data_IF_878071544230
#
_entry.id   IF_878071544230
#
_cell.length_a   1.000
_cell.length_b   1.000
_cell.length_c   1.000
_cell.angle_alpha   90.00
_cell.angle_beta   90.00
_cell.angle_gamma   90.00
#
_symmetry.space_group_name_H-M   'P 1'
#
loop_
_entity.id
_entity.type
_entity.pdbx_description
1 polymer ?
#
# COMPACT_ATOMS: atom_id res chain seq x y z
N UNK A 1 -25.24 6.76 -15.47
CA UNK A 1 -24.24 7.59 -15.56
C UNK A 1 -22.98 7.12 -16.03
N UNK A 2 -22.37 7.45 -16.85
CA UNK A 2 -20.96 6.80 -17.93
C UNK A 2 -19.83 7.39 -16.88
N UNK A 3 -18.83 6.33 -16.47
CA UNK A 3 -17.45 6.52 -15.87
C UNK A 3 -16.61 8.06 -16.88
N UNK A 4 -15.92 8.36 -16.17
CA UNK A 4 -14.51 8.73 -17.00
C UNK A 4 -13.98 7.66 -17.99
N UNK A 5 -13.03 7.93 -19.13
CA UNK A 5 -12.76 7.09 -19.87
C UNK A 5 -11.15 7.63 -19.47
N UNK A 6 -10.53 6.15 -19.90
CA UNK A 6 -8.88 6.41 -19.63
C UNK A 6 -8.11 7.92 -20.56
N UNK A 7 -8.47 7.98 -21.55
CA UNK A 7 -8.66 9.09 -22.45
C UNK A 7 -8.83 10.67 -21.50
N UNK A 8 -9.72 10.15 -21.35
CA UNK A 8 -10.63 11.72 -20.31
C UNK A 8 -10.01 11.97 -19.09
N UNK A 9 -9.45 11.20 -18.60
CA UNK A 9 -8.83 11.35 -17.06
C UNK A 9 -7.43 12.09 -17.28
N UNK A 10 -6.29 11.39 -18.63
CA UNK A 10 -5.17 11.62 -18.99
C UNK A 10 -5.18 12.86 -19.27
N UNK A 11 -6.39 13.66 -20.48
CA UNK A 11 -6.30 15.24 -20.81
C UNK A 11 -6.39 15.78 -18.99
N UNK A 12 -7.76 15.89 -18.48
CA UNK A 12 -7.57 16.39 -17.21
C UNK A 12 -6.61 16.13 -16.41
N UNK A 13 -6.01 15.52 -16.34
CA UNK A 13 -4.47 15.49 -15.55
C UNK A 13 -3.33 15.83 -16.08
N UNK A 14 -3.86 16.30 -17.58
CA UNK A 14 -2.36 17.01 -18.36
C UNK A 14 -1.33 16.04 -18.68
N UNK A 15 -1.73 14.61 -18.74
CA UNK A 15 -0.88 13.61 -19.14
C UNK A 15 -0.83 12.96 -20.73
N UNK A 16 -0.25 12.02 -21.28
CA UNK A 16 -0.35 11.24 -21.91
C UNK A 16 -1.26 10.31 -21.97
N UNK A 17 -2.00 9.83 -22.50
CA UNK A 17 -3.36 8.51 -22.51
C UNK A 17 -1.55 7.37 -22.54
N UNK A 18 -0.87 7.22 -22.71
CA UNK A 18 0.22 6.29 -22.64
C UNK A 18 0.56 6.05 -21.22
N UNK A 19 0.77 7.25 -20.67
CA UNK A 19 1.84 7.83 -19.66
C UNK A 19 0.54 7.11 -18.68
N UNK A 20 -1.02 7.89 -19.26
CA UNK A 20 -1.78 7.18 -17.67
C UNK A 20 -1.88 5.56 -17.52
N UNK A 21 -1.97 5.08 -18.79
CA UNK A 21 -2.06 3.56 -19.14
C UNK A 21 -0.50 2.48 -18.35
N UNK A 22 0.09 3.35 -18.42
CA UNK A 22 1.62 2.77 -17.62
C UNK A 22 1.73 2.98 -16.20
N UNK A 23 1.14 3.79 -15.86
CA UNK A 23 0.66 3.75 -14.32
C UNK A 23 -0.26 3.52 -13.90
N UNK A 24 -1.37 2.95 -14.49
CA UNK A 24 -2.59 2.14 -14.44
C UNK A 24 -2.15 0.23 -13.58
N UNK A 25 -0.97 0.57 -14.99
CA UNK A 25 -0.30 -0.91 -14.90
C UNK A 25 0.67 -1.42 -13.70
N UNK A 26 1.33 -0.22 -13.21
CA UNK A 26 2.03 -0.32 -12.47
C UNK A 26 3.07 -0.52 -13.28
N UNK A 27 3.86 0.07 -14.61
CA UNK A 27 5.09 -0.16 -14.89
C UNK A 27 5.91 1.17 -15.14
N UNK A 28 5.18 2.61 -14.61
CA UNK A 28 5.51 3.64 -14.42
C UNK A 28 5.27 3.57 -12.54
N UNK A 29 6.22 3.65 -11.92
CA UNK A 29 6.53 3.39 -10.42
C UNK A 29 6.83 4.99 -9.90
N UNK A 30 7.42 5.94 -10.41
CA UNK A 30 7.97 7.33 -9.48
C UNK A 30 7.52 8.50 -10.31
N UNK A 31 5.99 8.54 -10.55
CA UNK A 31 5.47 9.90 -10.88
C UNK A 31 5.67 11.17 -10.17
N UNK A 32 6.10 11.92 -10.63
CA UNK A 32 6.30 13.52 -10.34
C UNK A 32 4.96 14.21 -8.86
N UNK A 33 5.34 14.54 -7.78
CA UNK A 33 4.01 15.33 -7.14
C UNK A 33 3.18 15.43 -7.84
N UNK A 34 3.54 16.54 -8.96
CA UNK A 34 2.50 17.32 -9.83
C UNK A 34 1.59 16.53 -10.77
N UNK A 35 2.45 15.66 -10.85
CA UNK A 35 1.34 14.47 -11.75
C UNK A 35 0.46 13.69 -11.14
N UNK A 36 0.87 13.75 -9.53
CA UNK A 36 0.04 12.60 -8.79
C UNK A 36 -1.46 14.17 -8.54
N UNK A 37 -0.92 15.51 -7.71
CA UNK A 37 -2.19 15.92 -7.40
C UNK A 37 -2.92 16.25 -8.80
N UNK A 38 -2.55 16.64 -10.18
CA UNK A 38 -3.26 16.68 -11.13
C UNK A 38 -3.99 15.20 -11.53
N UNK A 39 -3.22 13.82 -10.99
CA UNK A 39 -4.71 13.42 -10.82
C UNK A 39 -5.47 13.09 -9.95
N UNK A 40 -5.32 13.18 -8.78
CA UNK A 40 -5.97 13.86 -7.73
C UNK A 40 -7.38 14.78 -8.23
N UNK A 41 -6.99 15.70 -8.74
CA UNK A 41 -7.44 16.88 -9.17
C UNK A 41 -8.66 16.19 -10.12
N UNK A 42 -8.25 15.69 -11.28
CA UNK A 42 -9.21 15.08 -12.47
C UNK A 42 -9.69 14.13 -12.18
N UNK A 43 -9.61 12.93 -10.77
CA UNK A 43 -10.43 11.98 -9.95
C UNK A 43 -11.44 12.86 -8.99
N UNK A 44 -11.05 13.88 -8.98
CA UNK A 44 -12.39 15.31 -8.08
C UNK A 44 -12.11 14.02 -6.06
N UNK A 45 -10.61 13.79 -6.40
CA UNK A 45 -10.20 13.00 -4.67
C UNK A 45 -10.48 13.92 -3.76
N UNK A 46 -10.65 13.53 -2.68
CA UNK A 46 -11.16 13.84 -1.16
C UNK A 46 -9.54 14.14 -0.38
N UNK A 47 -9.59 14.90 0.51
CA UNK A 47 -8.53 14.78 0.86
C UNK A 47 -7.32 13.85 1.82
N UNK A 48 -8.06 12.26 2.30
CA UNK A 48 -7.75 11.39 2.30
C UNK A 48 -7.40 10.46 1.50
N UNK A 49 -8.28 10.57 0.15
CA UNK A 49 -8.00 9.52 -1.06
C UNK A 49 -6.85 10.25 -1.57
N UNK A 50 -7.18 11.61 -1.80
CA UNK A 50 -5.35 12.20 -1.94
C UNK A 50 -4.45 11.84 -1.43
N UNK A 51 -4.41 11.93 0.15
CA UNK A 51 -3.32 11.70 0.83
C UNK A 51 -2.77 10.02 0.30
N UNK A 52 -3.51 9.03 0.21
CA UNK A 52 -3.43 7.86 0.50
C UNK A 52 -3.35 7.66 -1.19
N UNK A 53 -3.24 8.37 -1.89
CA UNK A 53 -2.75 8.23 -3.37
C UNK A 53 -1.33 8.74 -3.63
N UNK A 54 -0.70 9.93 -2.59
CA UNK A 54 0.02 10.19 -2.58
C UNK A 54 1.61 9.32 -1.80
N UNK A 55 0.77 8.15 -0.67
CA UNK A 55 1.29 7.32 -0.22
C UNK A 55 1.56 6.16 -1.02
N UNK A 56 0.83 5.73 -2.05
CA UNK A 56 1.00 4.76 -3.19
C UNK A 56 2.04 5.32 -4.28
N UNK A 57 1.97 6.75 -4.02
CA UNK A 57 2.77 7.00 -5.40
C UNK A 57 4.59 7.00 -4.60
N UNK A 58 4.64 7.13 -3.19
CA UNK A 58 5.80 6.71 -2.38
C UNK A 58 6.27 8.45 -2.24
N UNK A 59 5.63 9.62 -2.40
CA UNK A 59 6.19 10.63 -2.89
C UNK A 59 5.87 11.65 -1.06
N UNK A 60 5.10 10.99 0.14
CA UNK A 60 5.24 10.88 0.73
C UNK A 60 6.66 10.97 2.06
N UNK A 61 6.85 12.09 2.33
CA UNK A 61 8.14 11.36 3.42
C UNK A 61 8.19 10.49 4.77
N UNK A 62 8.21 8.85 4.38
CA UNK A 62 7.84 8.49 5.65
C UNK A 62 8.03 9.09 6.62
N UNK A 63 7.15 9.23 7.08
CA UNK A 63 7.39 9.93 8.43
C UNK A 63 7.62 8.68 10.24
N UNK A 64 8.16 8.53 10.42
CA UNK A 64 8.58 8.07 11.61
C UNK A 64 7.28 7.12 12.22
N UNK A 65 6.76 7.15 11.88
CA UNK A 65 5.13 6.17 12.31
C UNK A 65 5.12 5.20 11.67
N UNK A 66 5.22 5.59 10.48
CA UNK A 66 4.92 4.44 9.21
C UNK A 66 5.67 2.81 9.56
N UNK A 67 7.00 3.19 10.30
CA UNK A 67 7.32 1.95 10.58
C UNK A 67 6.36 1.27 12.39
N UNK A 68 5.90 1.71 12.52
CA UNK A 68 4.98 1.52 13.56
C UNK A 68 3.23 1.15 13.42
N UNK A 69 3.07 1.42 12.07
CA UNK A 69 2.05 1.00 11.82
C UNK A 69 1.47 -0.33 11.26
N UNK A 70 3.04 -0.48 10.11
CA UNK A 70 2.80 -1.76 9.60
C UNK A 70 3.29 -3.06 10.48
N UNK A 71 3.16 -2.67 12.11
CA UNK A 71 3.17 -3.84 13.53
C UNK A 71 1.83 -4.11 13.75
N UNK A 72 1.24 -5.09 14.03
CA UNK A 72 -0.14 -5.58 14.13
C UNK A 72 -0.30 -6.10 15.70
N UNK A 73 -0.99 -4.91 16.54
CA UNK A 73 -0.82 -5.12 17.99
C UNK A 73 -1.06 -6.53 18.20
N UNK A 74 0.04 -7.27 19.63
CA UNK A 74 -0.15 -8.64 19.77
C UNK A 74 -1.43 -9.16 20.16
N UNK A 75 -2.63 -8.49 20.42
CA UNK A 75 -4.02 -8.93 20.80
C UNK A 75 -4.66 -9.11 20.04
N UNK A 76 -4.63 -8.28 18.70
CA UNK A 76 -5.38 -8.25 17.50
C UNK A 76 -4.49 -9.79 16.29
N UNK A 77 -3.51 -10.10 17.13
CA UNK A 77 -2.91 -11.64 16.44
C UNK A 77 -3.52 -12.40 17.30
N UNK A 78 -3.69 -12.64 18.95
CA UNK A 78 -4.17 -13.45 19.22
C UNK A 78 -5.79 -13.71 18.98
N UNK A 79 -6.64 -12.38 18.87
CA UNK A 79 -7.92 -12.54 18.26
C UNK A 79 -8.24 -13.00 16.86
N UNK A 80 -7.04 -12.61 15.82
CA UNK A 80 -7.14 -13.32 14.78
C UNK A 80 -7.25 -15.22 14.61
N UNK A 81 -6.28 -15.33 15.95
CA UNK A 81 -5.75 -16.78 15.75
C UNK A 81 -6.92 -17.83 17.08
N UNK A 82 -7.71 -17.02 17.58
CA UNK A 82 -9.27 -17.44 17.80
C UNK A 82 -10.26 -17.42 17.10
N UNK A 83 -9.90 -17.49 15.75
CA UNK A 83 -10.58 -17.95 14.95
C UNK A 83 -10.36 -18.79 14.21
N UNK A 84 -10.56 -20.16 14.32
CA UNK A 84 -9.51 -21.29 14.07
C UNK A 84 -10.71 -21.77 12.43
N UNK A 85 -12.03 -21.92 11.97
CA UNK A 85 -12.86 -22.06 11.17
C UNK A 85 -13.10 -21.09 10.28
N UNK A 86 -12.62 -19.75 10.72
CA UNK A 86 -13.40 -18.66 9.71
C UNK A 86 -11.91 -17.99 9.35
N UNK A 87 -12.32 -17.74 8.04
CA UNK A 87 -10.82 -16.88 7.30
C UNK A 87 -10.96 -15.95 8.04
N UNK A 88 -9.94 -14.77 8.36
CA UNK A 88 -9.76 -13.71 8.77
C UNK A 88 -8.69 -12.85 8.53
N UNK A 89 -8.44 -11.58 8.83
CA UNK A 89 -7.24 -10.72 8.21
C UNK A 89 -6.91 -9.52 8.89
N UNK A 90 -6.10 -8.60 9.59
CA UNK A 90 -6.44 -7.33 9.72
C UNK A 90 -5.40 -6.54 8.18
N UNK A 91 -6.35 -5.60 8.55
CA UNK A 91 -6.00 -4.62 7.21
C UNK A 91 -5.17 -2.93 7.86
N UNK A 92 -4.41 -2.35 7.20
CA UNK A 92 -3.70 -1.44 7.43
C UNK A 92 -4.36 0.54 6.99
N UNK A 93 -4.44 1.34 7.44
CA UNK A 93 -5.12 1.82 6.66
C UNK A 93 -4.76 2.53 5.25
N UNK A 94 -3.72 1.92 5.17
CA UNK A 94 -3.67 1.80 3.06
C UNK A 94 -4.67 0.95 2.78
N UNK A 95 -5.15 -0.06 3.72
CA UNK A 95 -6.18 -0.90 3.14
C UNK A 95 -5.02 -2.64 2.48
N UNK A 96 -3.78 -2.80 2.71
CA UNK A 96 -3.00 -3.47 3.00
C UNK A 96 -3.29 -4.42 4.08
N UNK A 97 -2.87 -5.85 3.83
CA UNK A 97 -3.17 -6.92 5.01
C UNK A 97 -1.82 -7.25 5.44
N UNK A 98 -2.12 -6.83 6.48
CA UNK A 98 -0.94 -6.54 8.01
C UNK A 98 -0.77 -8.18 8.32
N UNK A 99 -1.60 -8.91 8.33
CA UNK A 99 -1.87 -10.09 9.43
C UNK A 99 -2.71 -11.09 8.49
N UNK A 100 -2.51 -12.41 8.80
CA UNK A 100 -3.84 -13.16 8.40
C UNK A 100 -4.06 -14.59 8.75
N UNK A 101 -5.12 -15.25 9.74
CA UNK A 101 -4.89 -16.57 9.98
C UNK A 101 -5.01 -17.61 8.91
N UNK A 102 -4.30 -19.14 9.42
CA UNK A 102 -4.30 -20.29 8.64
C UNK A 102 -5.27 -20.46 7.83
N UNK A 103 -6.94 -19.90 8.22
CA UNK A 103 -8.16 -19.79 7.26
C UNK A 103 -7.60 -19.08 5.82
N UNK A 104 -7.53 -18.14 6.44
CA UNK A 104 -7.47 -17.30 4.84
C UNK A 104 -6.17 -17.79 4.27
N UNK A 105 -5.60 -18.02 4.37
CA UNK A 105 -4.28 -18.59 3.83
C UNK A 105 -4.47 -19.77 3.32
N UNK A 106 -4.96 -21.16 3.67
CA UNK A 106 -5.15 -22.05 2.73
C UNK A 106 -6.40 -21.61 1.70
N UNK A 107 -7.34 -20.41 1.79
CA UNK A 107 -8.19 -20.10 1.20
C UNK A 107 -7.47 -19.52 -0.29
N UNK A 108 -6.34 -18.40 -0.05
CA UNK A 108 -5.60 -17.76 -1.36
C UNK A 108 -4.56 -17.83 -2.22
N UNK A 109 -5.03 -19.01 -2.20
CA UNK A 109 -4.55 -19.27 -3.23
C UNK A 109 -4.59 -18.87 -5.32
N UNK A 110 -5.48 -18.47 -5.20
CA UNK A 110 -6.23 -17.56 -6.06
C UNK A 110 -6.02 -15.44 -6.38
N UNK A 111 -5.62 -14.81 -5.27
CA UNK A 111 -5.33 -13.43 -5.87
C UNK A 111 -4.05 -12.97 -6.40
N UNK A 112 -3.95 -11.99 -7.56
CA UNK A 112 -2.75 -11.66 -7.70
C UNK A 112 -1.84 -10.89 -6.47
N UNK A 113 -0.36 -10.92 -7.04
CA UNK A 113 0.87 -10.74 -5.78
C UNK A 113 0.99 -9.41 -5.76
N UNK A 114 0.69 -8.42 -5.55
CA UNK A 114 0.82 -7.33 -5.22
C UNK A 114 1.35 -7.15 -3.84
N UNK A 115 2.44 -6.08 -3.77
CA UNK A 115 3.65 -6.05 -3.18
C UNK A 115 3.41 -6.86 -1.64
N UNK A 116 4.34 -7.03 -1.45
CA UNK A 116 4.50 -7.98 -0.15
C UNK A 116 5.36 -6.62 0.87
N UNK A 117 4.56 -6.30 2.09
CA UNK A 117 4.67 -5.82 3.11
C UNK A 117 5.02 -6.96 4.04
N UNK A 118 6.45 -6.93 4.20
CA UNK A 118 7.10 -7.75 4.68
C UNK A 118 6.52 -8.31 6.70
N UNK A 119 5.93 -9.47 6.64
CA UNK A 119 5.32 -9.81 7.81
C UNK A 119 6.20 -9.63 8.36
N UNK A 120 6.65 -8.68 9.40
CA UNK A 120 7.38 -9.27 10.81
C UNK A 120 6.97 -9.29 11.69
N UNK A 121 6.47 -10.67 11.99
CA UNK A 121 6.16 -11.04 13.18
C UNK A 121 7.11 -10.81 14.31
N UNK A 122 7.01 -9.92 15.30
CA UNK A 122 7.71 -9.92 16.29
C UNK A 122 6.85 -10.81 17.17
N UNK A 123 7.35 -12.20 16.90
CA UNK A 123 7.57 -12.83 17.98
C UNK A 123 8.20 -12.46 19.21
N UNK A 124 7.69 -12.69 20.54
CA UNK A 124 8.46 -11.72 21.68
C UNK A 124 9.41 -12.35 21.90
N UNK A 125 10.79 -12.81 21.69
CA UNK A 125 11.99 -13.60 21.71
C UNK A 125 13.18 -13.33 20.40
N UNK A 126 13.61 -12.12 20.57
CA UNK A 126 15.01 -11.85 19.97
C UNK A 126 15.03 -10.41 19.45
N UNK A 127 15.63 -9.76 20.39
CA UNK A 127 16.47 -8.14 19.91
C UNK A 127 17.07 -8.49 18.87
N UNK A 128 17.31 -8.09 17.43
CA UNK A 128 18.22 -8.07 17.15
C UNK A 128 18.70 -6.83 16.54
N UNK A 129 19.85 -6.84 16.64
CA UNK A 129 21.03 -5.53 16.66
C UNK A 129 20.47 -4.60 15.03
N UNK A 130 20.38 -3.10 15.05
CA UNK A 130 20.29 -2.20 14.47
C UNK A 130 22.12 -2.33 13.45
N UNK A 131 22.30 -3.08 12.59
CA UNK A 131 23.53 -2.74 11.81
C UNK A 131 22.87 -1.76 10.42
N UNK A 132 23.28 -0.16 10.66
CA UNK A 132 23.36 1.07 10.00
C UNK A 132 24.77 0.47 8.91
N UNK A 133 24.49 -0.02 7.56
CA UNK A 133 25.57 0.27 6.65
C UNK A 133 24.96 1.36 5.79
N UNK A 134 25.20 3.33 5.89
CA UNK A 134 25.36 3.94 4.93
C UNK A 134 26.39 3.43 4.10
N UNK A 135 26.02 3.39 2.56
CA UNK A 135 26.49 3.49 1.90
C UNK A 135 26.36 5.03 0.87
N UNK A 136 27.71 5.77 1.17
CA UNK A 136 27.45 7.33 0.92
C UNK A 136 28.24 6.58 -1.00
N UNK A 137 28.06 8.00 -1.82
CA UNK A 137 28.09 7.40 -3.28
C UNK A 137 29.41 6.78 -3.62
N UNK A 138 29.54 6.72 -5.25
CA UNK A 138 29.74 7.23 -5.96
C UNK A 138 29.04 6.90 -7.51
#
# INVERSE_FOLDING_TARGET
>A
MKGLRREEVAVLAGVSADYYIRLEQGRETNPSPQVVDALGSALRLGADARTHLFRLAGINPRTKADSFRDQVHPDLLRLLDAFPTTAAYVMGPPLDILATNERWSARRRRVPRWRRGTLRRSDGKRRVELERRCRAGR
#
